data_IF_513265411014
#
_entry.id   IF_513265411014
#
_cell.length_a   1.000
_cell.length_b   1.000
_cell.length_c   1.000
_cell.angle_alpha   90.00
_cell.angle_beta   90.00
_cell.angle_gamma   90.00
#
_symmetry.space_group_name_H-M   'P 1'
#
loop_
_entity.id
_entity.type
_entity.pdbx_description
1 polymer ?
#
# COMPACT_ATOMS: atom_id res chain seq x y z
N UNK A 1 3.24 6.74 -11.58
CA UNK A 1 4.36 7.76 -11.12
C UNK A 1 3.16 8.67 -10.11
N UNK A 2 3.96 8.61 -9.03
CA UNK A 2 3.17 9.37 -7.92
C UNK A 2 3.81 9.75 -6.51
N UNK A 3 3.95 11.00 -5.73
CA UNK A 3 4.47 11.12 -4.97
C UNK A 3 3.91 10.81 -3.55
N UNK A 4 2.13 10.20 -3.65
CA UNK A 4 1.99 9.36 -2.37
C UNK A 4 2.51 9.10 -1.56
N UNK A 5 3.61 8.29 -1.97
CA UNK A 5 4.63 7.46 -0.78
C UNK A 5 5.50 7.90 -0.28
N UNK A 6 5.46 9.33 -0.87
CA UNK A 6 7.48 9.87 -0.22
C UNK A 6 7.08 9.97 1.08
N UNK A 7 8.35 10.43 2.16
CA UNK A 7 9.45 9.53 1.40
C UNK A 7 9.70 8.13 1.74
N UNK A 8 8.78 7.46 1.75
CA UNK A 8 8.82 5.87 1.90
C UNK A 8 9.62 5.07 0.50
N UNK A 9 8.72 6.04 -0.68
CA UNK A 9 8.86 5.18 -1.62
C UNK A 9 8.88 6.44 -2.78
N UNK A 10 10.25 6.75 -3.31
CA UNK A 10 10.22 7.85 -4.60
C UNK A 10 9.42 7.34 -5.76
N UNK A 11 9.73 8.31 -6.80
CA UNK A 11 9.27 7.51 -8.45
C UNK A 11 10.55 7.26 -8.76
N UNK A 12 10.72 6.00 -9.37
CA UNK A 12 11.94 5.15 -9.65
C UNK A 12 12.02 4.77 -9.07
N UNK A 13 11.52 4.33 -7.51
CA UNK A 13 12.31 3.31 -6.88
C UNK A 13 11.81 1.72 -7.27
N UNK A 14 12.51 0.66 -6.74
CA UNK A 14 11.94 -0.62 -7.23
C UNK A 14 11.59 -1.39 -6.35
N UNK A 15 10.35 -1.80 -6.08
CA UNK A 15 10.35 -2.90 -5.03
C UNK A 15 9.93 -4.30 -5.04
N UNK A 16 10.07 -5.12 -4.47
CA UNK A 16 10.40 -6.63 -3.87
C UNK A 16 8.88 -6.32 -2.76
N UNK A 17 7.94 -7.04 -4.23
CA UNK A 17 6.59 -7.53 -3.19
C UNK A 17 6.45 -9.20 -2.97
N UNK A 18 6.14 -9.39 -1.92
CA UNK A 18 6.26 -11.16 -1.61
C UNK A 18 4.49 -11.27 -1.66
N UNK A 19 4.04 -12.20 -2.71
CA UNK A 19 3.04 -12.13 -2.76
C UNK A 19 2.21 -13.83 -2.21
N UNK A 20 2.69 -14.14 -1.31
CA UNK A 20 2.83 -15.59 -0.72
C UNK A 20 0.91 -15.35 -0.05
N UNK A 21 0.52 -16.32 0.10
CA UNK A 21 -0.88 -16.03 0.96
C UNK A 21 -0.78 -16.07 2.14
N UNK A 22 -1.65 -15.88 2.69
CA UNK A 22 -1.17 -15.24 4.27
C UNK A 22 -2.46 -14.35 4.78
N UNK A 23 -2.29 -13.95 6.32
CA UNK A 23 -3.33 -13.43 7.06
C UNK A 23 -2.72 -11.15 6.60
N UNK A 24 -3.49 -10.28 6.51
CA UNK A 24 -3.28 -8.66 5.80
C UNK A 24 -2.94 -8.53 7.26
N UNK A 25 -1.90 -7.88 7.16
CA UNK A 25 -0.99 -7.34 8.42
C UNK A 25 -0.60 -5.85 7.88
N UNK A 26 -0.46 -4.95 8.98
CA UNK A 26 -0.16 -3.68 9.03
C UNK A 26 1.42 -3.50 7.98
N UNK A 27 1.29 -2.32 7.16
CA UNK A 27 2.22 -2.24 6.50
C UNK A 27 2.10 -1.43 5.12
N UNK A 28 3.20 -1.49 4.15
CA UNK A 28 3.11 -0.80 2.56
C UNK A 28 2.67 -1.87 1.91
N UNK A 29 1.36 -1.89 1.13
CA UNK A 29 1.08 -3.15 -0.15
C UNK A 29 1.09 -2.82 -1.20
N UNK A 30 0.94 -3.55 -2.22
CA UNK A 30 0.51 -3.47 -3.57
C UNK A 30 -0.50 -3.79 -3.56
N UNK A 31 -1.72 -2.76 -3.71
CA UNK A 31 -2.87 -3.18 -3.89
C UNK A 31 -3.93 -2.51 -4.91
N UNK A 32 -4.89 -3.09 -5.58
CA UNK A 32 -5.75 -2.68 -7.09
C UNK A 32 -6.85 -2.16 -6.13
N UNK A 33 -7.47 -0.58 -6.64
CA UNK A 33 -8.64 -0.75 -5.93
C UNK A 33 -9.30 0.10 -7.61
N UNK A 34 -10.29 -0.56 -7.97
CA UNK A 34 -11.02 -0.77 -9.17
C UNK A 34 -9.87 -1.08 -10.18
N UNK A 35 -9.49 -0.21 -11.55
CA UNK A 35 -8.69 -0.98 -12.09
C UNK A 35 -7.39 0.09 -11.95
N UNK A 36 -7.15 0.30 -10.77
CA UNK A 36 -5.59 1.27 -10.50
C UNK A 36 -5.00 0.57 -9.59
N UNK A 37 -3.81 0.12 -9.75
CA UNK A 37 -2.59 -0.55 -9.04
C UNK A 37 -2.07 0.39 -8.29
N UNK A 38 -1.98 0.42 -6.96
CA UNK A 38 -1.68 1.50 -6.32
C UNK A 38 -0.60 0.54 -5.21
N UNK A 39 0.34 1.93 -4.64
CA UNK A 39 1.11 1.25 -3.58
C UNK A 39 0.39 2.23 -2.34
N UNK A 40 0.28 1.78 -1.16
CA UNK A 40 -0.04 1.99 -0.07
C UNK A 40 0.08 1.26 1.12
N UNK A 41 -0.01 2.11 2.59
CA UNK A 41 0.47 2.08 3.99
C UNK A 41 -1.43 1.13 4.23
N UNK A 42 -1.20 -0.13 4.48
CA UNK A 42 -2.71 -0.94 5.14
C UNK A 42 -2.37 -0.94 6.60
N UNK A 43 -3.46 -0.19 7.02
CA UNK A 43 -4.13 0.32 8.49
C UNK A 43 -5.29 -1.51 8.93
N UNK A 44 -5.02 -2.36 9.60
CA UNK A 44 -6.34 -3.36 10.03
C UNK A 44 -6.98 -3.14 11.09
N UNK A 45 -6.23 -1.96 11.79
CA UNK A 45 -6.83 -2.11 13.67
C UNK A 45 -8.30 -1.63 13.46
N UNK A 46 -9.31 -1.76 12.45
CA UNK A 46 -10.44 -1.91 12.84
C UNK A 46 -11.62 -3.35 11.97
N UNK A 47 -11.77 -3.94 12.96
CA UNK A 47 -12.24 -5.23 12.26
C UNK A 47 -13.65 -4.77 11.32
N UNK A 48 -13.01 -6.02 10.33
CA UNK A 48 -13.97 -5.46 8.95
C UNK A 48 -13.86 -4.68 7.79
N UNK A 49 -12.34 -3.37 8.31
CA UNK A 49 -11.68 -2.45 7.59
C UNK A 49 -10.98 -2.95 7.10
N UNK A 50 -10.06 -1.86 5.87
CA UNK A 50 -8.39 -1.57 5.48
C UNK A 50 -9.04 0.16 5.78
N UNK A 51 -8.10 0.92 6.09
CA UNK A 51 -7.50 1.86 5.60
C UNK A 51 -5.70 1.90 5.22
N UNK A 52 -6.32 2.76 3.64
CA UNK A 52 -5.00 2.89 2.84
C UNK A 52 -4.69 4.38 3.42
N UNK A 53 -3.34 4.51 3.91
CA UNK A 53 -2.64 5.20 4.35
C UNK A 53 -1.84 5.56 2.80
N UNK A 54 -1.36 6.92 2.51
CA UNK A 54 -0.55 7.58 2.40
C UNK A 54 0.55 8.20 2.92
N UNK A 55 2.35 7.46 2.54
CA UNK A 55 3.18 8.08 3.66
C UNK A 55 3.19 9.60 3.20
N UNK A 56 2.98 10.18 2.19
CA UNK A 56 2.88 11.64 1.96
C UNK A 56 1.68 11.97 2.82
N UNK A 57 1.79 12.67 3.66
CA UNK A 57 1.16 13.55 4.19
C UNK A 57 -0.42 14.31 3.88
N UNK A 58 0.00 15.23 2.18
CA UNK A 58 -0.72 15.65 1.37
C UNK A 58 -1.99 14.94 0.98
N UNK A 59 -1.98 13.62 1.51
CA UNK A 59 -3.25 12.63 0.86
C UNK A 59 -3.50 12.59 1.98
N UNK A 60 -5.41 12.17 2.29
CA UNK A 60 -5.29 12.18 3.16
C UNK A 60 -6.06 10.33 3.02
N UNK A 61 -6.35 9.66 4.34
CA UNK A 61 -6.50 8.46 4.10
C UNK A 61 -7.74 7.86 3.90
N UNK A 62 -7.96 7.05 2.96
CA UNK A 62 -8.95 5.90 2.31
C UNK A 62 -9.24 4.83 3.23
N UNK A 63 -10.93 4.96 3.66
CA UNK A 63 -11.28 3.65 4.39
C UNK A 63 -11.92 3.02 3.74
N UNK A 64 -11.79 1.56 3.46
CA UNK A 64 -12.51 1.08 2.77
C UNK A 64 -12.70 -0.22 3.65
N UNK A 65 -14.06 -0.72 3.23
CA UNK A 65 -14.35 -2.67 3.43
C UNK A 65 -13.29 -3.47 2.72
N UNK A 66 -12.89 -4.50 3.35
CA UNK A 66 -12.11 -5.08 3.30
C UNK A 66 -12.56 -5.93 2.13
N UNK A 67 -13.42 -6.09 1.18
CA UNK A 67 -13.99 -6.46 -0.14
C UNK A 67 -13.71 -5.98 -1.03
N UNK A 68 -13.53 -4.33 -0.73
CA UNK A 68 -13.39 -3.12 -1.87
C UNK A 68 -12.16 -3.30 -2.22
N UNK A 69 -10.99 -3.67 -2.21
CA UNK A 69 -9.60 -4.23 -2.40
C UNK A 69 -9.29 -4.98 -2.56
N UNK A 70 -8.66 -5.16 -3.62
CA UNK A 70 -7.70 -6.36 -4.08
C UNK A 70 -6.33 -6.34 -3.41
N UNK A 71 -5.66 -7.05 -2.73
CA UNK A 71 -4.11 -7.13 -1.64
C UNK A 71 -3.41 -7.75 -2.93
N UNK A 72 -2.87 -7.21 -3.46
CA UNK A 72 -1.92 -8.22 -4.53
C UNK A 72 -0.55 -9.02 -3.75
N UNK A 73 0.17 -8.14 -3.07
CA UNK A 73 1.25 -8.55 -1.82
C UNK A 73 1.81 -7.71 -1.05
N UNK A 74 2.95 -7.77 -0.05
CA UNK A 74 3.64 -6.96 0.37
C UNK A 74 4.59 -6.72 0.26
N UNK A 75 5.33 -5.35 0.44
CA UNK A 75 6.51 -4.78 0.26
C UNK A 75 7.26 -4.89 1.00
N UNK A 76 8.16 -5.98 0.85
CA UNK A 76 9.41 -6.19 1.60
C UNK A 76 10.67 -5.63 1.86
N UNK A 77 10.80 -5.22 0.62
CA UNK A 77 12.00 -4.46 0.52
C UNK A 77 11.71 -3.46 -0.75
N UNK A 78 12.47 -1.98 -0.77
CA UNK A 78 13.06 -1.44 -1.89
C UNK A 78 14.28 -1.10 -1.82
N UNK A 79 14.69 -0.81 -3.60
CA UNK A 79 16.01 0.00 -3.98
C UNK A 79 15.27 1.17 -4.24
N UNK A 80 16.62 1.93 -4.21
CA UNK A 80 16.17 3.79 -4.72
C UNK A 80 17.30 4.26 -4.76
N UNK A 81 17.66 5.43 -6.17
CA UNK A 81 18.83 5.94 -5.84
C UNK A 81 18.69 6.75 -4.99
N UNK A 82 19.84 7.06 -4.07
CA UNK A 82 20.21 8.07 -2.93
C UNK A 82 19.85 9.19 -3.13
#
# INVERSE_FOLDING_TARGET
>A
AGDSMEPTLRDGDEILVDRRPGPLRDGVHVVRLDDAVLVKRIDTGRSGKIVLISDNTAYSPVELEAGEVDVLGRVVWKSGRM
#
